data_IF_872881472915
#
_entry.id   IF_872881472915
#
_cell.length_a   1.000
_cell.length_b   1.000
_cell.length_c   1.000
_cell.angle_alpha   90.00
_cell.angle_beta   90.00
_cell.angle_gamma   90.00
#
_symmetry.space_group_name_H-M   'P 1'
#
loop_
_entity.id
_entity.type
_entity.pdbx_description
1 polymer ?
#
# COMPACT_ATOMS: atom_id res chain seq x y z
N UNK A 1 8.59 -13.69 9.28
CA UNK A 1 7.76 -14.46 7.92
C UNK A 1 6.85 -15.23 7.96
N UNK A 2 6.09 -15.82 7.31
CA UNK A 2 5.18 -16.63 7.14
C UNK A 2 5.06 -18.13 7.03
N UNK A 3 4.99 -18.84 7.59
CA UNK A 3 5.25 -20.26 7.15
C UNK A 3 3.88 -21.31 6.79
N UNK A 4 3.91 -22.35 6.64
CA UNK A 4 2.67 -23.05 6.39
C UNK A 4 1.99 -23.64 8.13
N UNK A 5 2.82 -23.72 8.36
CA UNK A 5 1.92 -23.35 10.33
C UNK A 5 1.83 -22.36 11.11
N UNK A 6 1.66 -21.30 10.13
CA UNK A 6 1.27 -19.73 10.70
C UNK A 6 0.04 -20.56 11.22
N UNK A 7 -0.30 -19.38 12.77
CA UNK A 7 -2.18 -19.41 12.82
C UNK A 7 -2.03 -17.70 12.48
N UNK A 8 -3.66 -17.69 11.62
CA UNK A 8 -3.77 -16.60 11.90
C UNK A 8 -5.46 -15.97 12.61
N UNK A 9 -5.49 -14.52 12.79
CA UNK A 9 -6.69 -13.97 13.29
C UNK A 9 -6.91 -12.99 12.38
N UNK A 10 -8.40 -12.98 12.01
CA UNK A 10 -9.12 -12.09 11.67
C UNK A 10 -9.48 -10.73 12.47
N UNK A 11 -8.20 -9.72 11.95
CA UNK A 11 -8.17 -8.16 12.35
C UNK A 11 -9.59 -7.26 12.01
N UNK A 12 -9.50 -5.97 12.17
CA UNK A 12 -10.48 -5.17 11.81
C UNK A 12 -10.37 -5.15 10.20
N UNK A 13 -11.91 -5.18 10.19
CA UNK A 13 -11.83 -4.88 8.26
C UNK A 13 -11.74 -7.12 7.40
N UNK A 14 -11.60 -7.71 8.56
CA UNK A 14 -11.95 -8.91 8.20
C UNK A 14 -10.44 -9.34 7.31
N UNK A 15 -9.61 -8.72 7.89
CA UNK A 15 -8.06 -9.33 6.93
C UNK A 15 -7.46 -10.02 7.93
N UNK A 16 -7.00 -11.51 7.70
CA UNK A 16 -5.96 -12.52 8.43
C UNK A 16 -4.76 -11.84 8.18
N UNK A 17 -4.15 -11.96 10.22
CA UNK A 17 -3.04 -11.43 10.05
C UNK A 17 -2.41 -12.50 10.70
N UNK A 18 -0.75 -13.34 10.74
CA UNK A 18 -0.28 -14.03 11.08
C UNK A 18 -0.32 -13.51 12.90
N UNK A 19 -0.49 -14.46 13.77
CA UNK A 19 -0.49 -14.31 15.15
C UNK A 19 1.17 -14.41 16.09
N UNK A 20 1.99 -14.98 14.98
CA UNK A 20 3.05 -15.09 15.68
C UNK A 20 3.96 -14.06 14.76
N UNK A 21 3.62 -12.85 13.50
CA UNK A 21 4.51 -11.64 13.02
C UNK A 21 5.95 -11.51 13.58
N UNK A 22 7.13 -11.93 13.07
CA UNK A 22 8.16 -11.67 13.20
C UNK A 22 8.14 -10.17 12.53
N UNK A 23 8.33 -8.91 13.37
CA UNK A 23 8.64 -7.19 13.19
C UNK A 23 10.06 -7.95 12.35
N UNK A 24 10.29 -7.17 10.95
CA UNK A 24 11.04 -7.07 9.50
C UNK A 24 11.73 -5.71 10.37
N UNK A 25 12.97 -5.22 10.29
CA UNK A 25 13.59 -4.57 9.78
C UNK A 25 13.01 -4.18 8.21
N UNK A 26 12.64 -2.71 8.22
CA UNK A 26 12.66 -2.14 7.09
C UNK A 26 13.43 -1.86 5.58
N UNK A 27 14.51 -1.63 6.40
CA UNK A 27 15.56 -1.97 5.41
C UNK A 27 15.77 -3.25 4.37
N UNK A 28 15.23 -4.18 5.11
CA UNK A 28 15.41 -5.07 4.01
C UNK A 28 14.43 -5.85 3.14
N UNK A 29 13.41 -5.41 3.06
CA UNK A 29 12.43 -5.43 2.02
C UNK A 29 12.73 -4.47 1.19
N UNK A 30 13.04 -5.22 -0.38
CA UNK A 30 13.21 -4.11 -1.60
C UNK A 30 11.83 -3.66 -2.16
N UNK A 31 11.03 -4.50 -1.47
CA UNK A 31 9.58 -4.32 -2.63
C UNK A 31 8.73 -4.38 -1.46
N UNK A 32 7.50 -3.43 -1.82
CA UNK A 32 6.16 -3.31 -1.35
C UNK A 32 5.26 -3.35 -2.30
N UNK A 33 4.60 -3.94 -2.27
CA UNK A 33 2.94 -4.18 -3.09
C UNK A 33 1.72 -3.63 -1.92
N UNK A 34 1.27 -2.23 -2.69
CA UNK A 34 0.32 -1.49 -2.01
C UNK A 34 -0.99 -1.77 -2.78
N UNK A 35 -1.90 -1.94 -1.98
CA UNK A 35 -3.74 -2.25 -2.83
C UNK A 35 -3.57 -0.85 -2.81
N UNK A 36 -4.34 0.33 -3.61
CA UNK A 36 -4.97 1.43 -4.07
C UNK A 36 -6.61 1.49 -4.61
N UNK A 37 -7.15 2.33 -4.58
CA UNK A 37 -8.50 2.33 -5.05
C UNK A 37 -8.57 3.18 -6.34
N UNK A 38 -8.12 4.32 -6.40
CA UNK A 38 -7.73 4.83 -7.55
C UNK A 38 -5.76 5.50 -7.92
N UNK A 39 -5.80 5.71 -8.87
CA UNK A 39 -4.28 6.65 -9.01
C UNK A 39 -3.92 6.86 -10.05
N UNK A 40 -3.68 8.02 -10.62
CA UNK A 40 -3.05 8.53 -12.22
C UNK A 40 -1.42 8.37 -12.22
N UNK A 41 -1.03 8.74 -13.56
CA UNK A 41 0.29 8.80 -14.34
C UNK A 41 1.35 9.27 -13.71
N UNK A 42 1.27 10.50 -12.45
CA UNK A 42 1.91 10.81 -11.61
C UNK A 42 2.21 9.55 -10.23
N UNK A 43 1.60 8.92 -10.32
CA UNK A 43 2.24 8.26 -8.99
C UNK A 43 1.25 8.43 -7.87
N UNK A 44 0.43 9.52 -8.07
CA UNK A 44 -0.30 10.12 -6.95
C UNK A 44 -1.75 8.67 -6.59
N UNK A 45 -1.92 8.62 -5.41
CA UNK A 45 -2.76 7.43 -4.95
C UNK A 45 -3.66 8.02 -4.15
N UNK A 46 -4.68 7.00 -4.02
CA UNK A 46 -5.88 7.48 -3.12
C UNK A 46 -6.04 5.94 -2.64
N UNK A 47 -6.20 5.79 -1.04
CA UNK A 47 -6.35 4.59 -0.35
C UNK A 47 -7.48 4.16 0.52
N UNK A 48 -7.74 3.04 1.22
CA UNK A 48 -8.81 3.27 1.94
C UNK A 48 -8.15 3.63 3.76
N UNK A 49 -7.03 3.20 4.15
CA UNK A 49 -6.32 3.18 5.38
C UNK A 49 -5.67 4.43 5.67
N UNK A 50 -7.08 5.84 5.38
CA UNK A 50 -6.28 6.57 6.32
C UNK A 50 -4.92 7.30 6.18
N UNK A 51 -4.45 7.20 5.42
CA UNK A 51 -3.10 6.98 5.39
C UNK A 51 -2.07 6.60 5.56
N UNK A 52 -2.22 5.04 6.15
CA UNK A 52 -1.77 4.34 6.79
C UNK A 52 -0.18 3.81 6.24
N UNK A 53 -0.51 2.98 4.90
CA UNK A 53 0.91 3.51 3.94
C UNK A 53 1.36 4.54 3.62
N UNK A 54 1.04 6.10 3.70
CA UNK A 54 2.00 7.19 3.22
C UNK A 54 3.02 7.26 4.48
N UNK A 55 2.19 7.04 5.87
CA UNK A 55 2.82 7.15 6.93
C UNK A 55 4.25 5.78 7.27
N UNK A 56 3.81 4.63 6.48
CA UNK A 56 4.87 3.31 6.72
C UNK A 56 5.83 3.66 5.68
N UNK A 57 5.32 3.49 4.52
CA UNK A 57 6.29 3.70 3.10
C UNK A 57 7.34 4.87 3.46
N UNK A 58 6.79 6.14 4.21
CA UNK A 58 7.75 7.12 4.73
C UNK A 58 9.33 6.74 5.62
N UNK A 59 8.64 5.62 6.33
CA UNK A 59 9.67 5.11 7.08
C UNK A 59 10.61 4.27 6.53
N UNK A 60 10.03 3.46 5.34
CA UNK A 60 10.94 2.28 4.79
C UNK A 60 11.34 2.34 3.57
N UNK A 61 11.05 3.13 2.67
CA UNK A 61 11.47 3.58 0.96
C UNK A 61 12.36 3.82 0.84
N UNK A 62 13.28 4.45 1.63
CA UNK A 62 14.62 5.05 1.16
C UNK A 62 15.58 3.84 0.03
N UNK A 63 15.35 2.36 0.22
CA UNK A 63 15.74 1.58 -1.11
C UNK A 63 14.98 0.70 -1.71
N UNK A 64 13.60 1.20 -1.26
CA UNK A 64 13.03 0.19 -1.83
C UNK A 64 11.88 0.38 -2.58
N UNK A 65 11.34 -0.28 -3.57
CA UNK A 65 10.54 -0.33 -4.87
C UNK A 65 9.28 -0.07 -3.83
N UNK A 66 8.32 0.45 -4.26
CA UNK A 66 6.46 0.58 -4.54
C UNK A 66 5.80 0.40 -5.71
N UNK A 67 4.63 -0.69 -5.45
CA UNK A 67 4.12 -1.49 -6.74
C UNK A 67 2.64 -0.85 -6.23
N UNK A 68 2.07 -0.34 -6.98
CA UNK A 68 0.62 -0.21 -6.46
C UNK A 68 -0.16 -1.08 -7.37
N UNK A 69 -0.87 -1.67 -6.48
CA UNK A 69 -1.83 -2.76 -7.41
C UNK A 69 -3.85 -2.25 -7.10
N UNK A 70 -4.15 -1.93 -8.20
CA UNK A 70 -5.25 -1.36 -8.92
C UNK A 70 -5.58 -2.36 -9.26
N UNK A 71 -7.34 -2.58 -9.22
CA UNK A 71 -8.49 -3.29 -9.78
C UNK A 71 -8.56 -2.34 -10.78
N UNK A 72 -8.69 -1.19 -10.67
CA UNK A 72 -9.41 0.58 -11.95
C UNK A 72 -8.34 0.60 -12.33
N UNK A 73 -8.76 1.25 -13.70
CA UNK A 73 -7.77 1.83 -14.41
C UNK A 73 -7.35 3.35 -14.08
N UNK A 74 -5.97 4.03 -14.81
CA UNK A 74 -5.37 4.77 -14.68
C UNK A 74 -6.56 5.80 -14.68
N UNK A 75 -6.75 7.10 -13.75
CA UNK A 75 -7.75 8.58 -13.53
C UNK A 75 -6.45 9.60 -14.41
N UNK A 76 -7.39 9.70 -15.66
CA UNK A 76 -7.07 10.86 -16.46
C UNK A 76 -8.04 11.72 -15.82
N UNK A 77 -7.27 13.01 -15.38
CA UNK A 77 -7.72 14.43 -15.10
C UNK A 77 -7.42 15.29 -16.61
N UNK A 78 -8.56 15.84 -17.00
CA UNK A 78 -8.69 16.73 -17.98
C UNK A 78 -8.29 18.38 -17.32
N UNK A 79 -7.45 18.87 -17.72
CA UNK A 79 -6.71 20.40 -16.84
C UNK A 79 -8.50 20.79 -17.26
N UNK A 80 -9.35 21.33 -16.83
CA UNK A 80 -10.32 22.54 -17.21
C UNK A 80 -9.25 23.94 -17.46
N UNK A 81 -8.48 23.91 -18.62
CA UNK A 81 -7.77 25.28 -18.37
C UNK A 81 -9.07 26.68 -18.73
N UNK A 82 -10.20 26.41 -18.29
CA UNK A 82 -11.14 27.58 -18.48
C UNK A 82 -12.30 27.59 -17.21
N UNK A 83 -11.30 27.96 -15.47
CA UNK A 83 -12.23 28.23 -14.73
C UNK A 83 -11.97 29.67 -13.86
N UNK A 84 -12.64 30.81 -13.96
CA UNK A 84 -12.48 32.21 -13.51
C UNK A 84 -11.08 32.76 -13.71
#
# INVERSE_FOLDING_TARGET
MMHNDSFFEIITYGIDEPVDGKKMCTGDIEMFIVPLLSFDKNSNRIGYNKGYYNRFLKQCCSNSSTIGLSYFDVVEYEEDINKA
#
